data_IF_989057825954
#
_entry.id   IF_989057825954
#
_cell.length_a   1.000
_cell.length_b   1.000
_cell.length_c   1.000
_cell.angle_alpha   90.00
_cell.angle_beta   90.00
_cell.angle_gamma   90.00
#
_symmetry.space_group_name_H-M   'P 1'
#
loop_
_entity.id
_entity.type
_entity.pdbx_description
1 polymer ?
#
# COMPACT_ATOMS: atom_id res chain seq x y z
N UNK A 1 12.14 20.81 1.27
CA UNK A 1 11.09 19.61 2.03
C UNK A 1 10.98 18.90 1.10
N UNK A 2 10.72 17.64 0.89
CA UNK A 2 10.63 16.81 -0.18
C UNK A 2 9.36 16.65 -0.48
N UNK A 3 9.25 17.03 -1.94
CA UNK A 3 7.26 17.11 -2.02
C UNK A 3 6.88 15.64 -1.71
N UNK A 4 5.66 15.93 -1.33
CA UNK A 4 4.34 15.27 -0.27
C UNK A 4 4.32 14.51 -1.35
N UNK A 5 4.17 12.83 -1.79
CA UNK A 5 4.13 11.88 -2.96
C UNK A 5 2.76 11.82 -2.75
N UNK A 6 2.05 12.23 -4.01
CA UNK A 6 0.93 12.40 -4.31
C UNK A 6 0.26 11.31 -4.05
N UNK A 7 0.71 10.48 -4.91
CA UNK A 7 0.41 9.12 -5.21
C UNK A 7 1.42 7.93 -4.71
N UNK A 8 1.09 6.65 -3.98
CA UNK A 8 1.65 5.75 -3.71
C UNK A 8 1.80 5.11 -4.88
N UNK A 9 3.15 4.32 -5.30
CA UNK A 9 3.06 3.88 -6.63
C UNK A 9 4.28 2.19 -5.63
N UNK A 10 3.45 1.18 -6.24
CA UNK A 10 3.54 -0.43 -5.78
C UNK A 10 4.18 -1.17 -6.94
N UNK A 11 4.69 -2.48 -6.34
CA UNK A 11 5.50 -3.04 -7.86
C UNK A 11 4.01 -4.08 -8.49
N UNK A 12 4.62 -4.34 -8.86
CA UNK A 12 3.11 -5.47 -10.05
C UNK A 12 3.15 -6.84 -9.09
N UNK A 13 3.79 -7.39 -8.52
CA UNK A 13 3.45 -8.36 -6.90
C UNK A 13 2.79 -7.72 -6.58
N UNK A 14 3.09 -6.58 -5.86
CA UNK A 14 2.08 -5.92 -4.83
C UNK A 14 0.65 -5.81 -5.42
N UNK A 15 0.41 -5.32 -6.79
CA UNK A 15 -1.39 -5.24 -7.16
C UNK A 15 -1.28 -6.41 -6.90
N UNK A 16 -1.10 -7.46 -7.43
CA UNK A 16 -1.54 -9.11 -7.36
C UNK A 16 -1.73 -9.71 -5.70
N UNK A 17 -1.06 -8.84 -4.68
CA UNK A 17 -1.21 -9.71 -3.36
C UNK A 17 -2.72 -9.05 -2.93
N UNK A 18 -2.72 -7.55 -3.09
CA UNK A 18 -3.88 -6.55 -2.79
C UNK A 18 -5.02 -7.07 -3.41
N UNK A 19 -5.02 -7.45 -4.92
CA UNK A 19 -5.90 -7.74 -5.43
C UNK A 19 -6.62 -9.47 -4.78
N UNK A 20 -5.75 -10.16 -4.76
CA UNK A 20 -5.69 -11.50 -4.21
C UNK A 20 -6.63 -11.26 -2.77
N UNK A 21 -6.26 -10.60 -1.64
CA UNK A 21 -6.74 -10.04 -0.33
C UNK A 21 -7.80 -9.60 -0.58
N UNK A 22 -8.11 -8.80 -1.77
CA UNK A 22 -9.26 -8.03 -1.93
C UNK A 22 -10.78 -9.24 -2.50
N UNK A 23 -10.19 -10.05 -3.14
CA UNK A 23 -11.39 -10.78 -3.15
C UNK A 23 -11.61 -12.29 -2.63
N UNK A 24 -10.51 -12.29 -1.52
CA UNK A 24 -10.94 -13.20 -0.42
C UNK A 24 -11.36 -12.38 1.12
N UNK A 25 -11.54 -11.26 1.16
CA UNK A 25 -11.97 -10.24 1.96
C UNK A 25 -12.99 -10.03 1.65
N UNK A 26 -13.32 -9.22 0.71
CA UNK A 26 -14.61 -8.55 -0.10
C UNK A 26 -14.27 -7.31 0.53
N UNK A 27 -13.34 -6.39 1.18
CA UNK A 27 -12.64 -5.51 1.12
C UNK A 27 -12.71 -4.33 0.10
N UNK A 28 -13.87 -3.55 0.18
CA UNK A 28 -13.93 -2.57 -1.44
C UNK A 28 -12.76 -1.59 -1.61
N UNK A 29 -11.90 -1.02 -0.63
CA UNK A 29 -10.72 -0.15 -1.21
C UNK A 29 -9.50 -0.68 -1.12
N UNK A 30 -8.40 -0.67 -1.82
CA UNK A 30 -7.16 -1.20 -1.86
C UNK A 30 -6.67 -0.16 -0.76
N UNK A 31 -6.36 0.84 -0.03
CA UNK A 31 -6.31 1.83 0.86
C UNK A 31 -6.24 0.98 2.04
N UNK A 32 -7.71 0.35 2.48
CA UNK A 32 -7.80 -0.20 3.25
C UNK A 32 -7.33 -1.77 4.04
N UNK A 33 -6.99 -2.41 2.44
CA UNK A 33 -5.81 -3.03 2.41
C UNK A 33 -4.54 -3.01 2.74
N UNK A 34 -3.79 -1.82 1.87
CA UNK A 34 -2.54 -1.72 2.24
C UNK A 34 -2.15 -0.97 3.94
N UNK A 35 -3.09 -0.41 4.80
CA UNK A 35 -2.88 -0.05 6.20
C UNK A 35 -3.31 -1.28 6.71
N UNK A 36 -3.60 -2.49 7.12
CA UNK A 36 -3.63 -3.70 7.01
C UNK A 36 -2.37 -4.01 7.10
N UNK A 37 -1.49 -4.39 5.79
CA UNK A 37 -0.84 -4.72 5.45
C UNK A 37 0.62 -4.44 6.04
N UNK A 38 0.39 -2.38 6.13
CA UNK A 38 1.76 -1.78 6.86
C UNK A 38 1.66 -2.07 8.65
N UNK A 39 0.58 -2.48 8.85
CA UNK A 39 0.75 -2.74 10.39
C UNK A 39 0.77 -3.82 10.82
N UNK A 40 -0.06 -4.69 9.72
CA UNK A 40 1.05 -5.96 10.08
C UNK A 40 2.90 -5.99 9.88
N UNK A 41 3.39 -5.35 8.95
CA UNK A 41 4.56 -5.29 8.38
C UNK A 41 5.17 -4.94 10.05
N UNK A 42 4.80 -3.58 10.57
CA UNK A 42 5.58 -2.96 11.84
C UNK A 42 5.16 -3.89 12.41
N UNK A 43 4.43 -4.60 12.94
CA UNK A 43 3.95 -5.72 13.88
C UNK A 43 5.11 -6.67 14.24
N UNK A 44 5.82 -7.19 12.74
CA UNK A 44 6.83 -8.21 12.39
C UNK A 44 8.28 -7.83 12.99
N UNK A 45 8.95 -8.77 13.74
CA UNK A 45 10.30 -7.90 13.65
C UNK A 45 10.86 -8.53 12.87
N UNK A 46 10.72 -8.97 11.79
CA UNK A 46 11.63 -9.37 10.73
C UNK A 46 12.00 -8.30 10.04
N UNK A 47 13.38 -8.23 9.79
CA UNK A 47 13.88 -7.48 8.99
C UNK A 47 13.53 -7.30 7.61
N UNK A 48 13.16 -6.17 6.44
CA UNK A 48 13.13 -6.39 5.74
C UNK A 48 14.32 -6.71 4.52
N UNK A 49 13.48 -7.36 3.03
CA UNK A 49 14.47 -8.26 2.45
C UNK A 49 15.48 -6.42 2.13
N UNK A 50 16.74 -6.74 1.87
CA UNK A 50 17.80 -5.93 1.81
C UNK A 50 18.25 -5.36 -0.24
N UNK A 51 17.01 -6.61 -0.96
CA UNK A 51 16.63 -6.56 -2.41
C UNK A 51 16.08 -4.89 -2.52
N UNK A 52 16.11 -4.09 -3.51
CA UNK A 52 15.77 -3.19 -3.96
C UNK A 52 14.02 -3.32 -4.76
N UNK A 53 13.08 -2.92 -4.24
CA UNK A 53 11.72 -2.75 -4.65
C UNK A 53 11.43 -1.96 -5.65
N UNK A 54 11.17 -2.78 -7.01
CA UNK A 54 10.83 -2.37 -7.91
C UNK A 54 9.43 -1.50 -7.69
N UNK A 55 9.19 -0.30 -8.44
CA UNK A 55 7.74 0.45 -8.61
C UNK A 55 7.35 0.40 -9.91
N UNK A 56 7.00 -0.85 -10.64
CA UNK A 56 6.67 -0.74 -12.06
C UNK A 56 5.11 -0.95 -12.12
N UNK A 57 4.43 -1.00 -11.52
CA UNK A 57 2.95 -0.90 -11.36
C UNK A 57 1.98 0.28 -11.79
N UNK A 58 0.65 -0.19 -12.52
CA UNK A 58 0.03 1.13 -12.66
C UNK A 58 -0.87 1.19 -11.50
N UNK A 59 -1.03 0.72 -9.93
CA UNK A 59 -1.56 0.99 -9.57
C UNK A 59 -1.49 2.08 -8.90
N UNK A 60 -1.98 2.83 -8.49
CA UNK A 60 -1.64 4.12 -7.64
C UNK A 60 -2.74 4.73 -6.56
N UNK A 61 -2.31 5.02 -5.38
CA UNK A 61 -3.04 5.19 -4.28
C UNK A 61 -3.11 6.84 -3.98
N UNK A 62 -4.02 7.67 -3.53
CA UNK A 62 -4.01 8.72 -3.34
C UNK A 62 -3.56 8.72 -1.77
N UNK A 63 -2.38 9.56 -1.33
CA UNK A 63 -2.01 9.15 0.20
C UNK A 63 -2.93 9.52 0.98
N UNK A 64 -3.54 11.13 0.49
CA UNK A 64 -4.70 11.38 1.55
C UNK A 64 -6.21 10.02 1.76
N UNK A 65 -6.39 9.35 0.69
CA UNK A 65 -7.06 8.51 1.17
C UNK A 65 -6.68 7.46 1.74
N UNK A 66 -5.13 6.88 1.54
CA UNK A 66 -4.82 6.05 2.38
C UNK A 66 -4.26 6.98 3.94
N UNK A 67 -4.19 8.08 4.14
CA UNK A 67 -4.20 8.47 5.72
C UNK A 67 -5.39 9.15 5.84
N UNK A 68 -6.80 8.71 5.24
CA UNK A 68 -8.35 9.38 5.90
C UNK A 68 -7.83 10.35 6.39
N UNK A 69 -7.16 11.35 5.84
CA UNK A 69 -7.44 12.92 5.99
C UNK A 69 -8.48 13.29 4.97
N UNK A 70 -9.76 13.43 6.10
CA UNK A 70 -10.99 14.42 5.22
C UNK A 70 -9.86 15.63 5.60
N UNK A 71 -10.08 16.17 3.96
CA UNK A 71 -9.93 17.30 3.89
C UNK A 71 -11.00 18.42 4.33
N UNK A 72 -10.69 19.26 5.54
CA UNK A 72 -11.66 19.84 6.15
C UNK A 72 -11.18 21.45 5.48
#
# INVERSE_FOLDING_TARGET
>A
MRPIVKRLRFSEKTRYQIINIKTKTGIPTYAAICRWGICYSLAQDSVPSPVPQVFDSDLEIRQEKFLNLKQK
#
